data_IF_096233100503
#
_entry.id   IF_096233100503
#
_cell.length_a   1.000
_cell.length_b   1.000
_cell.length_c   1.000
_cell.angle_alpha   90.00
_cell.angle_beta   90.00
_cell.angle_gamma   90.00
#
_symmetry.space_group_name_H-M   'P 1'
#
loop_
_entity.id
_entity.type
_entity.pdbx_description
1 polymer ?
#
# COMPACT_ATOMS: atom_id res chain seq x y z
N UNK A 1 -0.17 -3.07 -7.21
CA UNK A 1 -0.01 -2.48 -5.94
C UNK A 1 -0.91 -2.90 -4.93
N UNK A 2 -0.75 -3.02 -3.61
CA UNK A 2 -1.66 -3.28 -2.42
C UNK A 2 -1.13 -3.08 -1.27
N UNK A 3 -2.30 -2.72 -0.69
CA UNK A 3 -1.92 -2.31 1.33
C UNK A 3 -3.23 -3.58 1.78
N UNK A 4 -2.75 -4.17 3.02
CA UNK A 4 -3.14 -4.51 4.05
C UNK A 4 -3.31 -3.98 5.23
N UNK A 5 -4.75 -4.45 5.58
CA UNK A 5 -4.88 -3.97 7.02
C UNK A 5 -3.71 -5.13 8.32
N UNK A 6 -3.61 -4.49 8.63
CA UNK A 6 -2.41 -5.06 9.86
C UNK A 6 -3.13 -5.71 11.00
N UNK A 7 -4.48 -5.58 11.23
CA UNK A 7 -5.10 -6.73 12.24
C UNK A 7 -5.88 -7.65 11.59
N UNK A 8 -6.49 -7.29 10.45
CA UNK A 8 -7.01 -8.81 9.98
C UNK A 8 -6.68 -9.69 8.88
N UNK A 9 -5.38 -9.18 8.69
CA UNK A 9 -4.89 -9.34 6.85
C UNK A 9 -5.35 -9.59 5.88
N UNK A 10 -6.51 -8.53 5.61
CA UNK A 10 -7.08 -8.73 4.72
C UNK A 10 -6.62 -7.74 3.68
N UNK A 11 -6.51 -7.69 2.46
CA UNK A 11 -6.26 -6.67 1.63
C UNK A 11 -7.43 -6.06 1.33
N UNK A 12 -7.35 -4.41 2.21
CA UNK A 12 -8.15 -3.79 1.86
C UNK A 12 -8.32 -2.32 0.70
N UNK A 13 -6.76 -2.51 0.06
CA UNK A 13 -6.23 -1.76 -1.13
C UNK A 13 -5.75 -2.26 -2.19
N UNK A 14 -6.17 -2.84 -3.29
CA UNK A 14 -5.46 -3.06 -4.47
C UNK A 14 -5.61 -2.18 -5.94
N UNK A 15 -4.97 -2.23 -6.92
CA UNK A 15 -4.68 -1.64 -8.33
C UNK A 15 -3.59 -2.43 -8.94
N UNK A 16 -3.98 -2.50 -10.01
CA UNK A 16 -2.76 -2.99 -11.29
C UNK A 16 -2.77 -1.87 -12.45
N UNK A 17 -0.85 -1.38 -12.04
CA UNK A 17 -0.65 -0.33 -13.04
C UNK A 17 0.63 -0.84 -13.45
N UNK A 18 0.76 -0.46 -15.06
CA UNK A 18 1.79 -0.58 -15.85
C UNK A 18 3.26 -0.09 -14.76
N UNK A 19 2.89 0.99 -13.75
CA UNK A 19 4.24 1.52 -13.17
C UNK A 19 3.72 2.10 -11.60
N UNK A 20 4.42 1.86 -11.25
CA UNK A 20 4.07 2.11 -9.55
C UNK A 20 4.38 3.93 -9.32
N UNK A 21 3.53 4.87 -9.43
CA UNK A 21 3.42 6.34 -9.33
C UNK A 21 2.62 6.96 -8.19
N UNK A 22 2.86 7.73 -7.63
CA UNK A 22 2.20 9.00 -6.60
C UNK A 22 0.16 8.83 -7.36
N UNK A 23 0.30 8.83 -7.99
CA UNK A 23 -1.04 9.36 -8.44
C UNK A 23 -1.81 7.67 -8.33
N UNK A 24 -1.37 6.82 -9.28
CA UNK A 24 -1.34 5.38 -9.14
C UNK A 24 -1.62 5.07 -7.56
N UNK A 25 -0.73 5.63 -6.30
CA UNK A 25 -1.17 4.91 -5.14
C UNK A 25 -2.33 5.56 -4.12
N UNK A 26 -2.07 7.11 -4.59
CA UNK A 26 -3.39 7.85 -4.12
C UNK A 26 -5.11 6.90 -4.58
N UNK A 27 -5.14 6.92 -6.11
CA UNK A 27 -6.22 6.16 -6.25
C UNK A 27 -6.46 5.03 -5.92
N UNK A 28 -5.73 4.21 -5.43
CA UNK A 28 -5.62 2.86 -5.17
C UNK A 28 -6.72 2.91 -3.71
N UNK A 29 -6.09 3.98 -2.57
CA UNK A 29 -6.51 4.41 -1.64
C UNK A 29 -7.63 5.20 -1.41
N UNK A 30 -8.18 6.09 -2.34
CA UNK A 30 -9.55 6.67 -2.56
C UNK A 30 -10.33 5.47 -2.65
N UNK A 31 -10.37 4.42 -3.45
CA UNK A 31 -11.14 3.26 -3.63
C UNK A 31 -11.42 2.51 -2.36
N UNK A 32 -10.24 2.66 -1.49
CA UNK A 32 -10.82 1.62 -1.01
C UNK A 32 -11.25 2.08 0.55
N UNK A 33 -11.11 3.84 0.44
CA UNK A 33 -11.52 4.60 1.17
C UNK A 33 -12.88 4.43 1.21
N UNK A 34 -13.74 4.40 -0.34
CA UNK A 34 -14.80 4.21 0.03
C UNK A 34 -15.40 3.24 0.08
N UNK A 35 -14.70 1.77 0.38
CA UNK A 35 -15.24 0.51 0.59
C UNK A 35 -15.07 0.08 1.93
N UNK A 36 -13.90 0.58 2.68
CA UNK A 36 -13.06 -0.14 4.03
C UNK A 36 -12.99 1.04 5.38
N UNK A 37 -13.51 2.81 4.47
CA UNK A 37 -13.19 3.57 5.55
C UNK A 37 -11.74 3.93 5.17
N UNK A 38 -11.62 5.14 5.91
CA UNK A 38 -10.20 5.93 6.10
C UNK A 38 -9.24 5.32 7.43
N UNK A 39 -8.50 5.25 7.60
CA UNK A 39 -7.67 4.50 8.21
C UNK A 39 -6.78 5.61 9.08
N UNK A 40 -6.65 5.31 10.47
CA UNK A 40 -5.87 6.28 11.12
C UNK A 40 -4.63 6.48 10.83
N UNK A 41 -4.17 5.27 10.52
CA UNK A 41 -2.67 5.18 10.23
C UNK A 41 -2.02 4.38 9.19
N UNK A 42 -0.99 5.21 8.31
CA UNK A 42 -0.83 4.01 7.53
C UNK A 42 0.85 3.74 7.33
N UNK A 43 1.43 2.52 7.33
CA UNK A 43 2.75 2.61 7.35
C UNK A 43 3.09 1.67 5.87
N UNK A 44 4.36 2.93 5.37
CA UNK A 44 4.88 2.39 3.85
C UNK A 44 6.40 2.17 3.81
N UNK A 45 7.18 1.53 2.91
CA UNK A 45 8.16 1.53 2.42
C UNK A 45 8.52 3.05 2.08
N UNK A 46 9.87 3.02 1.67
CA UNK A 46 10.49 3.83 1.12
C UNK A 46 10.54 4.27 -0.47
N UNK A 47 9.56 3.61 -0.86
CA UNK A 47 9.09 3.97 -2.03
C UNK A 47 9.19 5.52 -2.78
N UNK A 48 9.77 5.59 -4.15
CA UNK A 48 10.04 6.90 -4.41
C UNK A 48 8.13 7.57 -4.86
N UNK A 49 7.37 6.75 -5.53
CA UNK A 49 6.10 7.47 -4.78
C UNK A 49 4.97 7.61 -3.70
N UNK A 50 6.11 7.59 -2.37
CA UNK A 50 5.52 7.32 -1.28
C UNK A 50 6.50 9.03 -0.84
N UNK A 51 8.15 8.70 -0.63
CA UNK A 51 8.99 9.32 -0.37
C UNK A 51 9.64 10.27 -1.77
N UNK A 52 9.54 11.46 -1.64
CA UNK A 52 9.98 12.33 -2.73
C UNK A 52 11.75 12.12 -2.52
N UNK A 53 12.62 11.79 -4.21
CA UNK A 53 13.61 11.60 -4.26
C UNK A 53 14.97 12.36 -4.17
N UNK A 54 14.09 14.11 -3.72
CA UNK A 54 14.81 15.15 -3.82
C UNK A 54 15.20 15.14 -1.83
N UNK A 55 16.47 15.52 -1.77
CA UNK A 55 16.85 15.65 -0.32
C UNK A 55 16.69 17.48 0.10
N UNK A 56 15.40 17.42 -0.42
CA UNK A 56 14.70 18.17 0.79
C UNK A 56 13.57 17.89 1.06
N UNK A 57 13.49 18.70 2.74
CA UNK A 57 12.41 18.17 3.41
C UNK A 57 11.26 19.47 2.83
N UNK A 58 11.10 18.85 1.09
CA UNK A 58 9.62 19.59 0.65
C UNK A 58 8.33 18.81 1.47
N UNK A 59 7.84 19.60 1.85
CA UNK A 59 6.46 19.65 2.88
C UNK A 59 5.11 19.05 2.24
N UNK A 60 5.56 18.91 1.07
CA UNK A 60 4.35 18.95 -0.27
C UNK A 60 4.37 18.05 -1.01
N UNK A 61 4.89 16.63 -0.97
CA UNK A 61 4.91 15.72 -1.70
C UNK A 61 3.36 14.79 -2.13
N UNK A 62 2.79 15.01 -3.23
CA UNK A 62 1.29 15.03 -3.28
C UNK A 62 0.80 13.78 -2.46
N UNK A 63 1.17 13.07 -1.85
CA UNK A 63 1.03 11.64 -0.94
C UNK A 63 1.05 12.12 0.16
N UNK A 64 1.70 13.29 0.73
CA UNK A 64 1.61 13.53 2.03
C UNK A 64 0.73 14.43 2.02
N UNK A 65 0.12 15.42 1.29
CA UNK A 65 -0.81 16.42 1.24
C UNK A 65 -2.23 15.41 1.51
N UNK A 66 -2.33 14.07 0.56
CA UNK A 66 -3.10 13.41 0.90
C UNK A 66 -3.44 13.23 2.06
N UNK A 67 -2.22 12.78 2.66
CA UNK A 67 -2.81 11.85 4.09
C UNK A 67 -2.81 13.13 5.20
N UNK A 68 -2.61 14.50 4.87
CA UNK A 68 -3.04 15.48 5.78
C UNK A 68 -4.29 15.67 5.51
N UNK A 69 -4.91 15.77 4.09
CA UNK A 69 -6.34 15.46 4.06
C UNK A 69 -7.28 14.52 5.10
N UNK A 70 -7.11 13.57 4.87
CA UNK A 70 -7.81 12.67 5.36
C UNK A 70 -6.90 12.57 7.44
N UNK A 71 -6.16 13.16 7.82
CA UNK A 71 -5.82 13.07 9.26
C UNK A 71 -4.98 11.99 9.04
N UNK A 72 -4.57 10.92 8.18
CA UNK A 72 -4.00 9.92 8.66
C UNK A 72 -2.81 10.13 9.07
N UNK A 73 -2.09 9.19 9.70
CA UNK A 73 -0.40 9.34 10.49
C UNK A 73 0.11 8.57 9.36
N UNK A 74 0.95 9.08 8.81
CA UNK A 74 2.22 8.55 7.64
C UNK A 74 3.09 8.10 8.86
N UNK A 75 3.50 6.27 8.55
CA UNK A 75 4.50 5.82 8.91
C UNK A 75 5.32 5.17 8.46
N UNK A 76 6.82 5.49 8.24
CA UNK A 76 7.92 5.21 7.04
C UNK A 76 8.68 4.26 8.12
N UNK A 77 8.24 2.70 7.09
CA UNK A 77 9.43 1.73 7.77
C UNK A 77 10.83 2.12 7.69
N UNK A 78 11.67 1.88 9.02
CA UNK A 78 13.17 2.01 8.74
C UNK A 78 13.84 1.56 7.74
N UNK A 79 14.62 1.98 7.31
CA UNK A 79 15.70 1.68 6.06
C UNK A 79 16.54 0.35 6.58
N UNK A 80 16.60 -0.60 5.91
CA UNK A 80 17.08 -1.70 6.67
C UNK A 80 17.00 -2.35 7.66
N UNK A 81 14.89 -2.23 7.68
CA UNK A 81 14.24 -3.16 8.73
C UNK A 81 13.28 -4.23 7.78
N UNK A 82 13.25 -5.31 7.10
CA UNK A 82 13.11 -6.11 6.32
C UNK A 82 11.86 -6.68 6.87
N UNK A 83 11.83 -6.74 8.08
CA UNK A 83 10.41 -6.99 9.00
C UNK A 83 9.12 -6.43 9.07
N UNK A 84 9.32 -5.11 9.12
CA UNK A 84 8.11 -3.86 9.09
C UNK A 84 7.25 -3.95 7.85
N UNK A 85 7.81 -4.49 6.82
CA UNK A 85 6.84 -4.63 5.54
C UNK A 85 7.02 -6.72 5.52
N UNK A 86 7.34 -7.44 6.12
CA UNK A 86 7.41 -8.95 5.64
C UNK A 86 5.66 -9.41 5.78
N UNK A 87 5.31 -8.55 5.98
CA UNK A 87 3.78 -9.48 5.97
C UNK A 87 3.30 -9.24 4.57
N UNK A 88 3.46 -7.79 3.67
CA UNK A 88 2.97 -7.85 2.87
C UNK A 88 3.72 -8.25 1.67
N UNK A 89 5.14 -8.25 2.19
CA UNK A 89 5.97 -9.27 0.95
C UNK A 89 5.49 -10.98 1.13
N UNK A 90 5.70 -11.17 2.33
CA UNK A 90 4.34 -12.65 2.36
C UNK A 90 3.48 -12.74 1.52
N UNK A 91 2.63 -11.85 1.61
CA UNK A 91 1.30 -11.92 0.68
C UNK A 91 1.80 -11.50 -0.68
N UNK A 92 2.42 -10.71 -1.18
CA UNK A 92 2.85 -11.32 -2.90
C UNK A 92 3.46 -12.15 -2.70
N UNK A 93 4.20 -12.72 -1.92
CA UNK A 93 4.71 -14.36 -2.32
C UNK A 93 4.01 -14.87 -2.87
N UNK A 94 2.47 -15.21 -2.10
CA UNK A 94 1.56 -16.39 -1.87
C UNK A 94 0.73 -15.82 -2.97
N UNK A 95 0.61 -14.93 -3.41
CA UNK A 95 0.11 -14.41 -4.47
C UNK A 95 0.34 -14.84 -6.60
N UNK A 96 2.11 -14.89 -5.99
CA UNK A 96 2.90 -15.22 -6.85
C UNK A 96 2.91 -16.94 -6.99
N UNK A 97 2.58 -17.61 -6.01
CA UNK A 97 2.62 -18.85 -6.00
C UNK A 97 0.96 -19.19 -6.69
N UNK A 98 0.52 -18.44 -6.08
CA UNK A 98 -1.05 -19.35 -6.76
C UNK A 98 -1.42 -18.73 -8.32
N UNK A 99 -0.98 -17.74 -8.47
CA UNK A 99 -0.60 -17.30 -9.97
C UNK A 99 -0.60 -18.50 -11.02
N UNK A 100 0.75 -19.09 -10.29
CA UNK A 100 1.44 -19.85 -10.96
C UNK A 100 0.94 -21.38 -10.97
N UNK A 101 -0.09 -21.68 -9.84
CA UNK A 101 -0.32 -22.59 -10.18
C UNK A 101 -2.12 -22.57 -10.75
N UNK A 102 -2.54 -21.45 -11.46
CA UNK A 102 -3.30 -20.76 -12.17
C UNK A 102 -4.68 -20.47 -11.31
N UNK A 103 -5.08 -19.65 -10.21
CA UNK A 103 -5.52 -18.95 -9.63
C UNK A 103 -5.64 -17.58 -10.00
N UNK A 104 -7.05 -16.98 -10.25
CA UNK A 104 -7.19 -15.31 -10.33
C UNK A 104 -6.86 -14.66 -8.99
N UNK A 105 -6.77 -13.91 -9.56
CA UNK A 105 -7.06 -12.54 -7.68
C UNK A 105 -7.99 -12.76 -7.62
N UNK A 106 -8.89 -12.76 -7.87
CA UNK A 106 -10.48 -12.52 -7.25
C UNK A 106 -10.79 -13.82 -6.67
N UNK A 107 -9.57 -14.86 -6.74
CA UNK A 107 -10.31 -16.38 -6.46
C UNK A 107 -9.36 -15.90 -4.91
N UNK A 108 -8.34 -15.56 -4.72
CA UNK A 108 -7.75 -15.14 -3.44
C UNK A 108 -8.29 -14.59 -2.48
N UNK A 109 -9.45 -13.22 -3.21
CA UNK A 109 -9.77 -12.26 -2.02
C UNK A 109 -10.53 -13.03 -1.23
N UNK A 110 -11.76 -13.39 -2.48
CA UNK A 110 -12.84 -14.01 -1.66
C UNK A 110 -12.97 -15.53 -0.86
N UNK A 111 -11.25 -15.86 -0.61
CA UNK A 111 -11.78 -17.19 0.11
C UNK A 111 -12.05 -16.55 1.50
N UNK A 112 -13.10 -17.07 2.30
CA UNK A 112 -13.46 -16.46 3.74
C UNK A 112 -14.06 -17.91 4.06
#
# INVERSE_FOLDING_TARGET
>A
MAFLNSASRLITYRGLFPSPTTDATILVLETGFARYGVPTEILTGHGSQIVSSQKTNSPHHAFGRFLEHFTIRHIVARRNHPQTNGKIERFFREIDRLIVAGFSMDDVVDWQ
#
